data_IF_415236173582
#
_entry.id   IF_415236173582
#
_cell.length_a   1.000
_cell.length_b   1.000
_cell.length_c   1.000
_cell.angle_alpha   90.00
_cell.angle_beta   90.00
_cell.angle_gamma   90.00
#
_symmetry.space_group_name_H-M   'P 1'
#
loop_
_entity.id
_entity.type
_entity.pdbx_description
1 polymer ?
#
# COMPACT_ATOMS: atom_id res chain seq x y z
N UNK A 1 -4.24 1.59 -37.74
CA UNK A 1 -2.78 0.45 -37.38
C UNK A 1 -2.16 0.68 -35.68
N UNK A 2 -1.82 1.68 -35.92
CA UNK A 2 -0.86 2.37 -34.97
C UNK A 2 -2.02 2.07 -33.14
N UNK A 3 -3.20 1.95 -33.30
CA UNK A 3 -4.05 1.74 -32.63
C UNK A 3 -4.33 0.06 -32.19
N UNK A 4 -3.44 -0.75 -33.09
CA UNK A 4 -3.27 -2.03 -33.01
C UNK A 4 -1.99 -2.34 -32.01
N UNK A 5 -1.26 -1.68 -32.12
CA UNK A 5 -0.24 -2.13 -31.47
C UNK A 5 -0.25 -1.79 -30.04
N UNK A 6 -0.46 -0.62 -29.96
CA UNK A 6 -0.81 0.18 -28.75
C UNK A 6 -1.87 -0.69 -27.99
N UNK A 7 -2.85 -1.67 -28.19
CA UNK A 7 -3.80 -2.47 -28.00
C UNK A 7 -2.94 -3.37 -27.41
N UNK A 8 -2.20 -3.81 -27.97
CA UNK A 8 -1.14 -5.27 -27.87
C UNK A 8 -0.38 -4.77 -26.36
N UNK A 9 0.41 -3.58 -26.67
CA UNK A 9 1.03 -3.03 -25.76
C UNK A 9 0.77 -2.81 -24.05
N UNK A 10 -0.77 -2.61 -24.88
CA UNK A 10 -1.80 -2.17 -23.04
C UNK A 10 -2.06 -4.17 -22.90
N UNK A 11 -2.39 -5.28 -23.30
CA UNK A 11 -2.50 -6.45 -22.71
C UNK A 11 -0.96 -7.02 -22.12
N UNK A 12 -0.10 -6.06 -22.89
CA UNK A 12 1.58 -6.57 -22.67
C UNK A 12 1.53 -6.13 -21.10
N UNK A 13 1.17 -5.07 -20.43
CA UNK A 13 1.66 -3.99 -19.62
C UNK A 13 0.80 -5.12 -18.18
N UNK A 14 -0.26 -4.97 -18.43
CA UNK A 14 -1.61 -6.21 -17.96
C UNK A 14 -0.86 -7.34 -17.60
N UNK A 15 -0.30 -8.18 -18.82
CA UNK A 15 0.25 -9.72 -18.79
C UNK A 15 1.71 -9.71 -17.57
N UNK A 16 2.39 -8.38 -17.56
CA UNK A 16 3.74 -7.96 -16.65
C UNK A 16 3.09 -8.09 -15.71
N UNK A 17 2.19 -7.13 -15.27
CA UNK A 17 1.33 -6.73 -13.75
C UNK A 17 1.06 -8.47 -12.89
N UNK A 18 0.65 -9.14 -13.91
CA UNK A 18 0.07 -10.85 -13.48
C UNK A 18 1.30 -11.40 -13.36
N UNK A 19 2.32 -11.30 -13.94
CA UNK A 19 3.44 -12.44 -13.53
C UNK A 19 4.31 -11.50 -12.83
N UNK A 20 3.97 -10.46 -12.28
CA UNK A 20 4.75 -10.04 -10.87
C UNK A 20 4.02 -10.05 -9.54
N UNK A 21 2.76 -10.63 -10.17
CA UNK A 21 1.53 -10.32 -8.27
C UNK A 21 0.63 -11.77 -8.22
N UNK A 22 0.56 -12.28 -9.44
CA UNK A 22 -0.48 -12.56 -9.11
C UNK A 22 0.46 -14.27 -8.29
N UNK A 23 2.02 -14.80 -8.57
CA UNK A 23 2.42 -15.81 -8.23
C UNK A 23 2.55 -15.63 -6.55
N UNK A 24 1.96 -14.77 -5.88
CA UNK A 24 2.34 -14.86 -4.84
C UNK A 24 0.73 -15.23 -3.99
N UNK A 25 -0.62 -14.87 -4.80
CA UNK A 25 -1.90 -14.47 -4.44
C UNK A 25 -2.25 -15.42 -3.24
N UNK A 26 -2.13 -16.74 -3.72
CA UNK A 26 -2.33 -17.93 -2.97
C UNK A 26 -1.40 -18.10 -1.49
N UNK A 27 -0.08 -17.56 -1.45
CA UNK A 27 0.97 -18.07 -0.46
C UNK A 27 0.55 -17.18 1.13
N UNK A 28 1.03 -17.90 2.16
CA UNK A 28 1.10 -17.41 2.98
C UNK A 28 2.41 -16.55 3.49
N UNK A 29 3.06 -15.70 4.34
CA UNK A 29 4.16 -15.57 4.47
C UNK A 29 3.69 -13.76 4.02
N UNK A 30 3.60 -12.89 4.73
CA UNK A 30 3.93 -11.11 4.28
C UNK A 30 4.83 -10.61 5.22
N UNK A 31 5.13 -9.09 5.08
CA UNK A 31 5.82 -8.33 6.07
C UNK A 31 4.64 -8.12 7.04
N UNK A 32 5.31 -7.77 8.13
CA UNK A 32 4.40 -8.13 9.58
C UNK A 32 3.43 -7.06 9.27
N UNK A 33 3.48 -5.77 9.25
CA UNK A 33 2.93 -4.56 9.28
C UNK A 33 1.69 -4.87 8.14
N UNK A 34 1.45 -5.54 7.41
CA UNK A 34 0.51 -6.24 6.63
C UNK A 34 -0.01 -7.53 7.22
N UNK A 35 0.60 -8.52 7.74
CA UNK A 35 -0.28 -9.51 8.68
C UNK A 35 -1.06 -8.72 10.39
N UNK A 36 0.01 -7.37 10.53
CA UNK A 36 -0.96 -6.89 11.89
C UNK A 36 -2.24 -5.83 11.07
N UNK A 37 -2.31 -5.44 10.19
CA UNK A 37 -3.56 -4.69 9.62
C UNK A 37 -4.87 -5.87 8.53
N UNK A 38 -3.64 -7.11 8.35
CA UNK A 38 -4.91 -8.51 7.99
C UNK A 38 -5.24 -8.65 9.53
N UNK A 39 -5.06 -8.90 10.61
CA UNK A 39 -5.27 -9.41 11.64
C UNK A 39 -6.56 -8.12 12.35
N UNK A 40 -6.04 -6.82 12.28
CA UNK A 40 -7.43 -6.28 13.02
C UNK A 40 -8.50 -6.02 11.98
N UNK A 41 -8.21 -6.08 10.56
CA UNK A 41 -9.43 -6.19 9.54
C UNK A 41 -9.92 -7.90 9.86
N UNK A 42 -9.50 -8.73 10.17
CA UNK A 42 -10.09 -9.88 10.71
C UNK A 42 -11.14 -9.87 12.01
N UNK A 43 -10.48 -9.27 13.09
CA UNK A 43 -10.91 -8.68 14.19
C UNK A 43 -12.43 -8.09 13.96
N UNK A 44 -12.14 -6.62 12.93
CA UNK A 44 -13.42 -6.26 13.33
C UNK A 44 -14.60 -7.04 12.55
N UNK A 45 -14.48 -7.34 11.57
CA UNK A 45 -15.18 -8.46 10.59
C UNK A 45 -16.01 -9.80 11.81
N UNK A 46 -14.73 -10.54 12.58
CA UNK A 46 -15.00 -11.23 13.64
C UNK A 46 -15.76 -10.64 14.91
N UNK A 47 -16.04 -9.09 14.67
CA UNK A 47 -16.53 -8.29 15.78
C UNK A 47 -16.08 -8.07 17.30
N UNK A 48 -14.57 -8.28 16.95
CA UNK A 48 -13.73 -8.10 18.57
C UNK A 48 -13.21 -6.52 17.88
N UNK A 49 -13.44 -5.32 18.88
CA UNK A 49 -13.11 -3.99 18.85
C UNK A 49 -14.48 -3.43 18.13
N UNK A 50 -13.92 -2.47 17.95
CA UNK A 50 -14.99 -1.24 17.22
C UNK A 50 -14.31 -0.57 15.71
N UNK A 51 -15.06 -0.15 15.45
CA UNK A 51 -14.57 0.81 13.93
C UNK A 51 -13.96 1.94 14.43
N UNK A 52 -14.28 2.58 15.43
CA UNK A 52 -13.26 3.58 15.88
C UNK A 52 -12.21 3.22 17.20
N UNK A 53 -12.44 1.98 17.32
CA UNK A 53 -11.36 1.35 18.44
C UNK A 53 -11.03 -0.06 17.94
N UNK A 54 -10.51 0.04 17.11
CA UNK A 54 -9.78 -1.53 16.43
C UNK A 54 -8.76 -2.21 17.42
N UNK A 55 -9.15 -3.44 17.26
CA UNK A 55 -8.19 -4.18 18.22
C UNK A 55 -6.90 -5.05 17.61
N UNK A 56 -5.75 -4.93 18.10
CA UNK A 56 -4.71 -5.57 17.00
C UNK A 56 -4.72 -7.17 17.91
N UNK A 57 -4.67 -7.28 18.89
CA UNK A 57 -3.97 -8.50 20.11
C UNK A 57 -4.84 -7.91 21.49
N UNK A 58 -4.91 -8.91 22.61
CA UNK A 58 -5.57 -8.38 23.43
C UNK A 58 -4.33 -8.04 24.31
N UNK A 59 -3.02 -8.31 24.12
CA UNK A 59 -1.94 -7.77 24.67
C UNK A 59 -1.00 -7.39 24.29
N UNK A 60 -1.21 -6.80 22.90
CA UNK A 60 -0.80 -5.36 22.29
C UNK A 60 -1.56 -4.50 21.36
N UNK A 61 -1.22 -3.74 21.64
CA UNK A 61 -2.72 -2.87 21.08
C UNK A 61 -3.93 -3.19 21.23
N UNK A 62 -4.52 -3.43 22.80
CA UNK A 62 -5.75 -3.69 22.71
C UNK A 62 -7.21 -2.68 22.21
N UNK A 63 -6.45 -1.68 22.25
CA UNK A 63 -7.10 -0.58 21.75
C UNK A 63 -6.38 0.28 20.67
N UNK A 64 -6.21 0.20 19.60
CA UNK A 64 -5.23 0.31 18.19
C UNK A 64 -4.99 1.75 17.62
N UNK A 65 -4.46 2.48 18.27
CA UNK A 65 -4.23 3.87 17.72
C UNK A 65 -3.07 4.50 16.75
N UNK A 66 -2.82 3.17 16.17
CA UNK A 66 -1.29 3.36 15.97
C UNK A 66 -1.63 4.34 14.23
N UNK A 67 -3.13 3.99 13.50
CA UNK A 67 -3.41 4.15 12.30
C UNK A 67 -4.47 4.16 12.35
N UNK A 68 -5.42 5.75 11.56
CA UNK A 68 -6.97 5.48 11.16
C UNK A 68 -7.69 4.37 10.56
N UNK A 69 -8.93 3.70 10.78
CA UNK A 69 -8.95 2.62 10.94
C UNK A 69 -10.03 2.32 9.27
N UNK A 70 -9.74 3.23 8.42
CA UNK A 70 -10.83 2.77 7.19
C UNK A 70 -10.08 1.59 6.23
N UNK A 71 -8.65 1.94 6.41
CA UNK A 71 -8.31 0.45 5.22
C UNK A 71 -8.77 -0.80 6.10
N UNK A 72 -8.61 -0.64 7.66
CA UNK A 72 -9.14 -2.28 8.02
C UNK A 72 -10.51 -2.15 8.38
N UNK A 73 -11.44 -1.30 7.61
CA UNK A 73 -12.54 -1.85 7.72
C UNK A 73 -12.84 -1.76 6.22
N UNK A 74 -12.34 -1.40 4.98
CA UNK A 74 -12.49 -1.84 3.67
C UNK A 74 -11.74 -3.33 3.68
N UNK A 75 -10.97 -3.82 4.05
CA UNK A 75 -10.28 -4.65 4.26
C UNK A 75 -11.57 -5.50 4.84
N UNK A 76 -12.08 -5.61 6.23
CA UNK A 76 -13.02 -6.55 6.93
C UNK A 76 -14.18 -6.88 5.76
N UNK A 77 -14.60 -6.24 4.93
CA UNK A 77 -15.53 -6.11 4.36
C UNK A 77 -14.91 -7.47 3.11
N UNK A 78 -14.08 -7.30 2.64
CA UNK A 78 -13.11 -8.68 1.84
C UNK A 78 -13.20 -9.85 3.26
N UNK A 79 -12.93 -9.94 4.09
CA UNK A 79 -13.10 -11.36 4.74
C UNK A 79 -14.66 -11.26 4.67
N UNK A 80 -15.64 -10.22 4.50
CA UNK A 80 -17.15 -11.03 5.05
C UNK A 80 -17.70 -11.36 3.58
N UNK A 81 -16.95 -11.10 2.81
CA UNK A 81 -17.57 -11.96 1.38
C UNK A 81 -16.60 -13.43 0.94
N UNK A 82 -15.02 -13.14 0.99
CA UNK A 82 -14.45 -14.36 0.78
C UNK A 82 -13.66 -15.12 1.41
N UNK A 83 -14.35 -14.95 2.85
CA UNK A 83 -13.89 -15.62 4.45
C UNK A 83 -12.63 -15.31 4.83
N UNK A 84 -12.44 -15.63 6.14
CA UNK A 84 -10.66 -15.53 6.95
C UNK A 84 -9.69 -16.47 6.01
N UNK A 85 -9.12 -16.04 4.96
CA UNK A 85 -8.05 -16.76 4.30
C UNK A 85 -7.01 -16.19 4.10
N UNK A 86 -5.94 -16.83 3.82
CA UNK A 86 -4.29 -16.26 3.75
C UNK A 86 -4.49 -15.57 2.31
N UNK A 87 -5.19 -15.58 1.44
CA UNK A 87 -4.91 -15.22 -0.17
C UNK A 87 -6.06 -13.89 -0.03
N UNK A 88 -6.87 -13.45 0.85
CA UNK A 88 -7.97 -12.93 0.54
C UNK A 88 -6.82 -11.42 1.16
N UNK A 89 -5.99 -11.03 2.30
CA UNK A 89 -5.00 -10.30 2.45
C UNK A 89 -4.40 -9.71 1.34
N UNK A 90 -4.16 -10.47 -0.06
CA UNK A 90 -3.19 -10.05 -1.18
C UNK A 90 -4.34 -9.81 -1.81
N UNK A 91 -5.51 -10.60 -1.99
CA UNK A 91 -6.71 -9.75 -3.09
C UNK A 91 -6.94 -8.79 -2.66
N UNK A 92 -7.06 -8.25 -1.53
CA UNK A 92 -7.82 -6.89 -1.02
C UNK A 92 -6.48 -5.85 -1.69
N UNK A 93 -5.10 -5.96 -1.34
CA UNK A 93 -4.04 -5.33 -1.95
C UNK A 93 -3.74 -4.92 -4.01
N UNK A 94 -4.08 -6.10 -4.13
CA UNK A 94 -4.45 -6.44 -5.76
C UNK A 94 -5.28 -5.50 -6.66
N UNK A 95 -7.04 -5.86 -5.89
CA UNK A 95 -8.03 -4.69 -5.92
C UNK A 95 -7.39 -3.37 -5.87
N UNK A 96 -7.25 -3.02 -5.15
CA UNK A 96 -6.12 -1.68 -4.91
C UNK A 96 -5.38 -1.32 -6.22
N UNK A 97 -4.40 -2.49 -6.41
CA UNK A 97 -3.76 -1.78 -7.53
C UNK A 97 -4.72 -1.46 -8.70
N UNK A 98 -5.46 -2.42 -9.02
CA UNK A 98 -6.29 -2.32 -10.18
C UNK A 98 -7.23 -0.93 -10.26
N UNK A 99 -7.95 -0.48 -8.97
CA UNK A 99 -8.05 0.92 -9.04
C UNK A 99 -7.30 2.10 -8.85
N UNK A 100 -5.85 1.84 -8.75
CA UNK A 100 -4.57 2.53 -8.82
C UNK A 100 -4.07 2.81 -10.25
N UNK A 101 -4.66 1.34 -10.82
CA UNK A 101 -3.92 1.71 -12.73
C UNK A 101 -5.83 2.50 -13.16
N UNK A 102 -5.96 2.49 -12.54
CA UNK A 102 -7.70 2.33 -13.18
C UNK A 102 -7.92 4.11 -13.17
N UNK A 103 -7.71 4.49 -12.48
CA UNK A 103 -7.31 5.79 -11.85
C UNK A 103 -6.23 6.81 -12.34
N UNK A 104 -4.96 6.24 -12.57
CA UNK A 104 -3.90 6.69 -13.63
C UNK A 104 -4.10 6.48 -15.03
N UNK A 105 -5.23 5.77 -15.24
CA UNK A 105 -5.38 5.91 -17.02
C UNK A 105 -6.19 6.92 -17.15
N UNK A 106 -7.58 7.33 -16.29
CA UNK A 106 -8.35 8.32 -16.14
C UNK A 106 -7.83 9.25 -16.13
N UNK A 107 -6.80 9.78 -15.00
CA UNK A 107 -6.02 11.10 -14.95
C UNK A 107 -5.21 11.01 -16.77
N UNK A 108 -4.90 10.49 -16.97
CA UNK A 108 -4.01 9.99 -18.07
C UNK A 108 -4.77 10.49 -19.25
N UNK A 109 -6.15 10.16 -19.55
CA UNK A 109 -7.20 10.47 -20.53
C UNK A 109 -7.25 12.04 -20.37
N UNK A 110 -7.74 12.77 -19.06
CA UNK A 110 -8.15 13.95 -19.01
C UNK A 110 -6.82 14.57 -19.58
N UNK A 111 -5.84 14.55 -19.34
CA UNK A 111 -4.65 15.38 -19.55
C UNK A 111 -3.81 15.31 -20.88
N UNK A 112 -4.33 14.01 -21.52
CA UNK A 112 -3.28 13.27 -22.82
C UNK A 112 -4.28 13.33 -23.64
N UNK A 113 -4.14 14.02 -25.28
CA UNK A 113 -5.02 13.24 -26.32
C UNK A 113 -4.76 12.01 -26.91
N UNK A 114 -3.61 11.27 -26.73
CA UNK A 114 -2.76 10.51 -26.96
C UNK A 114 -3.44 8.48 -25.57
N UNK A 115 -5.15 8.87 -25.46
CA UNK A 115 -5.43 8.20 -24.24
C UNK A 115 -5.17 6.70 -24.12
N UNK A 116 -5.29 6.20 -25.76
CA UNK A 116 -4.88 5.34 -26.06
C UNK A 116 -3.37 4.29 -25.53
N UNK A 117 -2.20 5.40 -25.14
CA UNK A 117 -1.00 5.32 -24.65
C UNK A 117 -1.20 5.61 -23.03
N UNK A 118 -2.16 5.24 -22.46
CA UNK A 118 -2.02 5.32 -20.98
C UNK A 118 -1.79 4.18 -20.23
N UNK A 119 -0.94 2.92 -21.34
CA UNK A 119 -0.18 1.93 -20.55
C UNK A 119 0.97 2.12 -20.37
N UNK A 120 1.48 2.95 -20.79
CA UNK A 120 3.07 3.50 -20.84
C UNK A 120 3.23 3.86 -19.20
N UNK A 121 2.53 5.10 -18.56
CA UNK A 121 2.17 5.15 -16.76
C UNK A 121 2.06 3.76 -16.09
N UNK A 122 0.89 3.08 -16.68
CA UNK A 122 0.55 1.89 -15.91
C UNK A 122 2.45 0.92 -16.22
N UNK A 123 2.72 0.74 -17.46
CA UNK A 123 3.79 -0.52 -17.37
C UNK A 123 4.53 0.13 -16.21
N UNK A 124 5.32 1.74 -16.35
CA UNK A 124 6.23 2.13 -15.07
C UNK A 124 5.75 1.95 -14.16
N UNK A 125 4.77 1.99 -13.81
CA UNK A 125 4.31 1.97 -12.42
C UNK A 125 4.30 0.49 -11.86
N UNK A 126 3.71 -0.59 -12.67
CA UNK A 126 3.91 -1.83 -12.52
C UNK A 126 5.13 -2.53 -12.27
N UNK A 127 6.72 -1.59 -12.79
CA UNK A 127 8.01 -2.04 -12.62
C UNK A 127 8.55 -1.40 -11.59
N UNK A 128 8.18 -0.53 -10.83
CA UNK A 128 8.25 0.14 -9.84
C UNK A 128 8.41 -0.70 -8.79
N UNK A 129 10.11 -1.00 -7.75
CA UNK A 129 10.06 -2.29 -7.34
C UNK A 129 8.70 -1.64 -6.06
N UNK A 130 8.96 -0.48 -5.51
CA UNK A 130 8.11 -0.23 -4.19
C UNK A 130 6.52 -0.70 -4.32
N UNK A 131 6.44 -0.36 -5.28
CA UNK A 131 4.61 -0.58 -5.85
C UNK A 131 4.48 -2.25 -5.76
N UNK A 132 5.23 -2.96 -6.38
CA UNK A 132 4.87 -4.78 -6.32
C UNK A 132 5.46 -5.23 -4.77
N UNK A 133 6.28 -4.32 -4.00
CA UNK A 133 6.40 -4.52 -2.66
C UNK A 133 5.54 -4.48 -1.80
N UNK A 134 4.72 -2.86 -1.62
CA UNK A 134 3.88 -2.90 -0.90
C UNK A 134 2.44 -3.31 -1.61
N UNK A 135 1.94 -3.83 -2.03
CA UNK A 135 0.83 -4.71 -2.87
C UNK A 135 0.95 -6.16 -2.62
N UNK A 136 2.30 -6.87 -2.53
CA UNK A 136 2.24 -8.22 -2.32
C UNK A 136 2.42 -8.31 -0.70
N UNK A 137 2.65 -7.23 -0.12
CA UNK A 137 2.74 -7.29 1.58
C UNK A 137 1.29 -6.18 1.96
N UNK A 138 0.45 -6.36 1.56
CA UNK A 138 -0.70 -5.50 1.69
C UNK A 138 -0.42 -4.22 2.82
N UNK A 139 0.09 -3.74 2.39
CA UNK A 139 0.77 -2.55 3.27
C UNK A 139 -0.47 -1.04 2.67
N UNK A 140 -0.46 -0.24 3.68
CA UNK A 140 -1.63 0.80 4.00
C UNK A 140 -1.53 1.75 2.88
N UNK A 141 -0.37 1.94 2.35
CA UNK A 141 0.24 2.99 1.10
C UNK A 141 -1.25 2.62 -0.36
N UNK A 142 -1.12 1.24 -0.45
CA UNK A 142 -1.55 0.62 -1.38
C UNK A 142 -3.43 1.47 -1.58
N UNK A 143 -4.07 1.18 -0.13
CA UNK A 143 -5.56 1.77 0.11
C UNK A 143 -5.23 3.34 -0.32
N UNK A 144 -4.72 3.95 0.51
CA UNK A 144 -3.61 5.58 0.21
C UNK A 144 -3.82 5.64 -0.92
N UNK A 145 -2.59 5.24 -1.73
CA UNK A 145 -2.51 5.57 -3.26
C UNK A 145 -3.93 5.47 -4.41
N UNK A 146 -4.80 4.55 -4.06
CA UNK A 146 -5.84 4.38 -4.64
C UNK A 146 -6.67 5.73 -4.75
N UNK A 147 -7.20 5.64 -3.31
CA UNK A 147 -7.72 7.24 -3.00
C UNK A 147 -7.41 8.18 -3.44
N UNK A 148 -6.03 8.48 -2.90
CA UNK A 148 -5.58 9.88 -3.48
C UNK A 148 -5.56 10.35 -4.76
N UNK A 149 -5.26 9.22 -5.65
CA UNK A 149 -5.28 9.00 -7.33
C UNK A 149 -7.03 9.50 -7.68
N UNK A 150 -7.98 8.77 -6.51
CA UNK A 150 -9.45 8.61 -6.90
C UNK A 150 -9.89 10.58 -6.62
N UNK A 151 -9.35 10.71 -6.09
CA UNK A 151 -9.26 12.61 -5.22
C UNK A 151 -8.85 13.15 -6.37
N UNK A 152 -7.31 12.79 -6.99
CA UNK A 152 -6.57 13.83 -8.24
C UNK A 152 -7.81 14.00 -9.16
N UNK A 153 -8.32 12.59 -9.43
CA UNK A 153 -8.93 12.19 -10.79
C UNK A 153 -10.29 13.28 -10.78
N UNK A 154 -10.88 13.09 -9.56
CA UNK A 154 -12.09 13.80 -9.06
C UNK A 154 -12.05 15.22 -9.16
N UNK A 155 -11.25 15.96 -8.65
CA UNK A 155 -10.45 17.39 -8.68
C UNK A 155 -10.37 18.02 -10.08
N UNK A 156 -9.91 17.23 -11.06
CA UNK A 156 -9.17 17.29 -12.41
C UNK A 156 -10.65 17.76 -13.30
N UNK A 157 -11.34 16.49 -13.27
CA UNK A 157 -12.67 16.26 -13.87
C UNK A 157 -13.73 16.89 -13.76
N UNK A 158 -14.23 17.10 -12.25
CA UNK A 158 -15.05 18.22 -11.93
C UNK A 158 -14.87 20.18 -12.20
N UNK A 159 -13.37 19.86 -11.93
CA UNK A 159 -13.04 21.07 -12.66
C UNK A 159 -13.58 21.84 -13.72
N UNK A 160 -12.73 20.65 -14.52
CA UNK A 160 -12.85 20.89 -16.30
C UNK A 160 -14.33 20.77 -16.89
N UNK A 161 -15.51 20.20 -16.01
CA UNK A 161 -16.80 20.10 -16.54
C UNK A 161 -17.75 21.01 -15.75
N UNK A 162 -16.77 21.52 -14.66
CA UNK A 162 -17.70 22.62 -13.79
C UNK A 162 -18.93 22.17 -13.10
N UNK A 163 -18.70 20.74 -12.74
CA UNK A 163 -19.12 19.77 -11.82
C UNK A 163 -18.92 19.88 -10.22
N UNK A 164 -19.36 20.48 -9.92
CA UNK A 164 -18.85 20.70 -8.22
C UNK A 164 -19.35 19.58 -7.63
N UNK A 165 -20.55 18.69 -7.83
CA UNK A 165 -20.59 17.59 -7.05
C UNK A 165 -19.17 16.90 -7.18
N UNK A 166 -18.88 16.45 -7.83
CA UNK A 166 -17.03 15.79 -7.99
C UNK A 166 -16.36 16.06 -7.08
N UNK A 167 -16.35 17.87 -7.01
CA UNK A 167 -15.62 18.68 -5.95
C UNK A 167 -15.95 18.02 -4.26
N UNK A 168 -17.00 17.74 -4.25
CA UNK A 168 -17.42 17.78 -3.28
C UNK A 168 -17.29 16.04 -2.87
N UNK A 169 -17.65 14.96 -3.79
CA UNK A 169 -17.05 13.43 -3.30
C UNK A 169 -15.95 13.49 -3.08
N UNK A 170 -14.92 14.73 -3.73
CA UNK A 170 -13.25 14.24 -3.67
C UNK A 170 -13.44 14.48 -2.23
N UNK A 171 -13.60 15.40 -1.69
CA UNK A 171 -13.88 15.81 -0.20
C UNK A 171 -14.11 14.22 1.04
N UNK A 172 -15.25 13.95 0.23
CA UNK A 172 -15.81 12.71 1.01
C UNK A 172 -14.66 11.47 1.27
N UNK A 173 -14.10 11.53 -0.17
CA UNK A 173 -12.90 10.43 -0.80
C UNK A 173 -11.55 10.76 0.19
N UNK A 174 -11.35 12.10 -0.23
CA UNK A 174 -10.16 13.00 0.88
C UNK A 174 -10.28 12.66 2.67
N UNK A 175 -11.27 12.89 3.18
CA UNK A 175 -11.52 12.76 4.74
C UNK A 175 -11.70 11.28 4.37
N UNK A 176 -11.64 9.63 4.13
CA UNK A 176 -11.54 8.49 3.61
C UNK A 176 -10.32 8.30 3.52
N UNK A 177 -9.20 9.01 2.69
CA UNK A 177 -7.68 9.00 2.64
C UNK A 177 -6.96 9.56 4.23
N UNK A 178 -7.54 10.71 4.55
CA UNK A 178 -6.58 10.85 5.91
C UNK A 178 -7.15 9.96 6.65
N UNK A 179 -8.03 9.13 6.70
CA UNK A 179 -8.76 7.98 7.51
C UNK A 179 -8.13 6.54 6.97
N UNK A 180 -7.14 6.59 6.39
CA UNK A 180 -5.66 5.39 5.87
C UNK A 180 -5.09 5.44 6.95
N UNK A 181 -4.48 7.02 6.15
CA UNK A 181 -2.95 7.32 6.62
C UNK A 181 -2.83 8.49 7.31
N UNK A 182 -4.04 9.15 7.53
CA UNK A 182 -3.59 10.41 8.22
C UNK A 182 -2.80 11.83 7.69
N UNK A 183 -2.13 11.96 7.91
CA UNK A 183 -1.46 13.69 6.92
C UNK A 183 -0.76 13.64 5.92
N UNK A 184 -0.39 12.16 5.80
CA UNK A 184 0.23 11.80 4.63
C UNK A 184 -0.86 12.21 3.27
N UNK A 185 -1.90 11.86 3.67
CA UNK A 185 -3.00 12.19 2.71
C UNK A 185 -3.12 13.30 1.88
N UNK A 186 -2.32 14.27 2.89
CA UNK A 186 -2.61 15.88 2.48
C UNK A 186 -2.71 16.59 1.37
N UNK A 187 -0.90 15.53 0.56
CA UNK A 187 -0.77 16.19 -0.61
C UNK A 187 -1.64 16.99 -1.80
N UNK A 188 -2.23 15.81 -2.12
CA UNK A 188 -3.95 16.22 -3.06
C UNK A 188 -4.50 17.48 -3.15
N UNK A 189 -3.97 18.35 -1.67
CA UNK A 189 -4.88 19.65 -1.58
C UNK A 189 -4.14 20.36 -3.04
N UNK A 190 -2.43 20.26 -2.89
CA UNK A 190 -1.76 21.17 -3.82
C UNK A 190 -2.52 20.95 -5.23
N UNK A 191 -3.59 20.54 -5.66
CA UNK A 191 -3.98 20.16 -7.03
C UNK A 191 -4.42 21.23 -7.65
N UNK A 192 -5.26 21.62 -6.85
CA UNK A 192 -6.25 23.26 -7.41
C UNK A 192 -5.78 24.15 -7.58
N UNK A 193 -4.55 24.69 -6.09
CA UNK A 193 -4.07 25.96 -6.96
C UNK A 193 -3.29 25.61 -7.73
N UNK A 194 -2.60 24.02 -8.25
CA UNK A 194 -1.62 24.12 -9.07
C UNK A 194 -2.58 24.35 -10.50
N UNK A 195 -3.45 23.44 -10.74
CA UNK A 195 -4.68 23.97 -12.07
C UNK A 195 -4.63 25.73 -11.81
N UNK A 196 -4.87 26.32 -11.19
CA UNK A 196 -5.36 27.33 -11.00
C UNK A 196 -4.47 28.37 -11.65
N UNK A 197 -2.95 27.97 -11.75
CA UNK A 197 -1.53 28.49 -12.03
C UNK A 197 -1.13 28.21 -13.51
N UNK A 198 -1.51 26.91 -13.39
CA UNK A 198 -1.30 26.44 -14.87
C UNK A 198 -2.37 26.24 -16.31
N UNK A 199 -3.08 25.88 -15.97
CA UNK A 199 -4.67 26.52 -16.45
C UNK A 199 -5.47 27.54 -16.41
N UNK A 200 -5.11 28.61 -16.46
CA UNK A 200 -5.94 29.87 -16.26
C UNK A 200 -6.96 29.89 -16.34
N UNK A 201 -7.94 29.32 -18.24
CA UNK A 201 -9.19 28.84 -18.51
C UNK A 201 -10.20 28.22 -17.23
N UNK A 202 -9.34 27.75 -16.21
CA UNK A 202 -9.86 26.81 -15.44
C UNK A 202 -10.03 27.50 -13.77
N UNK A 203 -9.61 28.52 -13.69
CA UNK A 203 -8.66 29.45 -12.35
C UNK A 203 -10.04 29.39 -11.35
N UNK A 204 -10.89 30.37 -12.20
CA UNK A 204 -12.42 30.24 -11.17
C UNK A 204 -12.65 28.65 -10.77
N UNK A 205 -13.01 28.06 -11.87
CA UNK A 205 -13.81 26.97 -10.78
C UNK A 205 -12.83 25.89 -10.31
N UNK A 206 -11.51 26.04 -10.35
CA UNK A 206 -10.14 25.24 -9.73
C UNK A 206 -10.45 25.96 -8.41
N UNK A 207 -10.71 27.54 -8.28
CA UNK A 207 -10.74 27.94 -6.52
C UNK A 207 -12.01 27.59 -6.01
N UNK A 208 -13.06 27.66 -6.61
CA UNK A 208 -14.75 27.11 -6.42
C UNK A 208 -14.43 25.12 -6.16
N UNK A 209 -13.82 24.58 -6.70
CA UNK A 209 -13.90 23.04 -6.46
C UNK A 209 -12.83 23.19 -5.08
N UNK A 210 -11.74 23.57 -4.51
CA UNK A 210 -10.94 23.83 -3.73
C UNK A 210 -11.68 24.03 -2.55
N UNK A 211 -12.75 25.03 -1.79
CA UNK A 211 -13.58 25.31 -1.38
C UNK A 211 -15.03 24.45 -1.06
N UNK A 212 -15.52 23.59 -1.94
CA UNK A 212 -16.42 22.62 -2.47
C UNK A 212 -15.68 21.23 -1.29
N UNK A 213 -14.64 21.21 -2.20
CA UNK A 213 -14.12 19.88 -1.59
C UNK A 213 -13.17 20.01 0.03
N UNK A 214 -12.79 21.43 0.65
CA UNK A 214 -12.05 21.39 2.05
C UNK A 214 -13.53 21.65 3.00
N UNK A 215 -14.75 22.25 2.32
CA UNK A 215 -16.05 22.39 2.94
C UNK A 215 -16.31 20.81 3.19
N UNK A 216 -16.50 20.16 2.40
CA UNK A 216 -16.75 18.88 1.98
C UNK A 216 -16.17 17.72 3.44
N UNK A 217 -14.57 18.00 3.25
CA UNK A 217 -14.27 17.28 3.93
C UNK A 217 -14.12 17.60 5.42
N UNK A 218 -14.21 18.77 5.72
CA UNK A 218 -14.07 20.00 6.96
C UNK A 218 -16.04 19.52 7.75
N UNK A 219 -16.73 19.51 6.78
CA UNK A 219 -18.17 19.23 7.62
C UNK A 219 -18.24 17.42 7.93
N UNK A 220 -17.58 16.93 6.77
CA UNK A 220 -17.50 15.09 8.11
C UNK A 220 -16.45 15.15 8.92
N UNK A 221 -15.38 15.62 9.19
CA UNK A 221 -14.55 15.84 10.15
C UNK A 221 -15.32 16.33 11.67
N UNK A 222 -15.62 17.24 11.38
CA UNK A 222 -16.81 18.34 12.69
C UNK A 222 -17.28 17.40 12.55
N UNK A 223 -18.34 17.03 11.98
CA UNK A 223 -19.40 15.70 12.27
C UNK A 223 -18.95 14.74 13.23
N UNK A 224 -18.42 13.97 12.76
CA UNK A 224 -17.91 12.89 13.61
C UNK A 224 -17.00 13.15 14.90
N UNK A 225 -16.11 14.21 14.65
CA UNK A 225 -15.66 15.23 16.13
C UNK A 225 -16.86 15.50 16.89
N UNK A 226 -17.61 16.10 16.96
CA UNK A 226 -18.50 17.30 17.49
C UNK A 226 -19.71 15.41 18.21
N UNK A 227 -20.10 14.78 17.10
CA UNK A 227 -21.07 13.71 18.06
C UNK A 227 -20.53 12.45 17.86
N UNK A 228 -19.76 11.87 17.74
CA UNK A 228 -19.29 10.72 17.48
C UNK A 228 -17.85 10.24 18.56
N UNK A 229 -18.90 9.81 19.74
CA UNK A 229 -17.57 9.99 21.18
C UNK A 229 -16.16 9.50 20.92
N UNK A 230 -16.45 8.02 20.28
CA UNK A 230 -15.70 7.28 19.99
C UNK A 230 -14.93 7.61 19.16
N UNK A 231 -15.19 8.61 17.85
CA UNK A 231 -14.17 8.96 16.78
C UNK A 231 -13.17 10.51 17.49
N UNK A 232 -13.86 11.08 18.23
CA UNK A 232 -13.54 12.01 19.21
C UNK A 232 -11.66 11.09 19.52
N UNK A 233 -12.09 10.21 20.96
CA UNK A 233 -11.17 9.72 21.78
C UNK A 233 -10.24 9.13 21.22
N UNK A 234 -10.92 7.84 19.42
CA UNK A 234 -9.90 7.72 18.36
C UNK A 234 -8.83 8.59 18.54
N UNK A 235 -9.12 9.90 17.56
CA UNK A 235 -8.18 11.03 17.16
C UNK A 235 -7.68 11.70 18.57
N UNK A 236 -7.75 11.66 19.37
CA UNK A 236 -6.87 11.89 20.75
C UNK A 236 -5.89 11.14 20.48
N UNK A 237 -6.20 9.31 20.94
CA UNK A 237 -4.97 9.11 20.96
C UNK A 237 -3.97 8.05 19.74
N UNK A 238 -4.55 8.92 19.15
CA UNK A 238 -3.87 8.85 17.67
C UNK A 238 -2.96 10.12 17.41
N UNK A 239 -3.85 10.93 17.99
CA UNK A 239 -2.81 12.27 17.88
C UNK A 239 -1.76 12.35 18.83
N UNK A 240 -1.65 11.72 20.38
CA UNK A 240 -0.72 11.59 21.19
C UNK A 240 0.48 10.55 21.34
N UNK A 241 -0.29 9.39 20.67
CA UNK A 241 0.51 8.42 20.45
C UNK A 241 1.41 7.85 19.17
N UNK A 242 0.57 8.40 18.40
CA UNK A 242 1.27 8.62 16.82
C UNK A 242 1.72 9.53 16.24
N UNK A 243 0.75 10.44 16.45
CA UNK A 243 1.39 11.45 15.08
C UNK A 243 2.49 12.48 15.80
N UNK A 244 1.96 13.08 17.19
CA UNK A 244 2.66 14.00 18.32
C UNK A 244 4.10 13.49 18.40
N UNK A 245 4.42 12.19 18.86
CA UNK A 245 5.75 11.39 18.95
C UNK A 245 6.45 11.07 17.87
N UNK A 246 5.62 10.74 16.58
CA UNK A 246 6.60 10.68 15.89
C UNK A 246 7.02 12.17 14.45
N UNK A 247 6.43 13.35 14.90
CA UNK A 247 6.74 14.39 14.62
C UNK A 247 8.07 15.22 15.24
N UNK A 248 7.64 14.60 16.51
CA UNK A 248 9.03 15.01 17.88
C UNK A 248 10.42 14.28 17.64
N UNK A 249 9.97 13.03 16.23
CA UNK A 249 11.63 11.98 16.11
C UNK A 249 11.70 11.31 17.45
N UNK A 250 10.60 11.33 18.66
CA UNK A 250 10.65 9.99 19.86
C UNK A 250 10.24 8.52 19.40
N UNK A 251 9.76 8.25 17.76
CA UNK A 251 9.52 6.99 16.87
C UNK A 251 10.21 7.26 15.76
N UNK A 252 10.57 5.48 15.48
CA UNK A 252 11.51 4.95 14.41
C UNK A 252 12.93 5.45 14.80
N UNK A 253 13.91 4.62 13.93
CA UNK A 253 14.91 4.35 13.69
C UNK A 253 15.90 5.72 13.47
N UNK A 254 16.34 6.55 13.42
CA UNK A 254 17.07 7.49 12.55
C UNK A 254 17.27 7.23 11.09
N UNK A 255 17.16 8.01 10.38
CA UNK A 255 17.02 7.78 8.93
C UNK A 255 17.85 9.12 8.38
N UNK A 256 18.73 8.88 7.19
CA UNK A 256 19.28 10.37 6.98
C UNK A 256 18.51 10.83 5.37
N UNK A 257 18.38 11.99 5.15
CA UNK A 257 17.70 12.37 4.01
C UNK A 257 18.91 12.21 2.84
N UNK A 258 19.80 12.05 3.07
CA UNK A 258 20.94 11.33 2.00
C UNK A 258 20.66 9.78 1.24
N UNK A 259 19.94 9.25 2.65
CA UNK A 259 19.33 7.80 2.10
C UNK A 259 18.03 7.44 1.57
N UNK A 260 17.26 9.03 2.42
CA UNK A 260 16.01 8.87 1.57
C UNK A 260 15.98 9.23 -0.24
N UNK A 261 16.93 10.05 -0.51
CA UNK A 261 17.19 10.59 -1.79
C UNK A 261 17.65 9.20 -2.68
N UNK A 262 18.47 8.49 -2.16
CA UNK A 262 19.50 7.79 -2.78
C UNK A 262 18.32 6.19 -3.06
N UNK A 263 17.24 6.23 -1.87
CA UNK A 263 16.01 5.20 -2.29
C UNK A 263 15.22 5.73 -3.33
N UNK A 264 14.75 7.00 -3.60
CA UNK A 264 13.74 7.68 -4.60
C UNK A 264 15.21 7.88 -5.88
N UNK A 265 16.42 8.03 -5.38
CA UNK A 265 16.60 7.81 -6.80
C UNK A 265 17.31 6.08 -7.51
N UNK A 266 17.13 4.98 -6.35
CA UNK A 266 16.50 4.07 -7.12
C UNK A 266 15.40 3.43 -7.55
N UNK A 267 14.43 4.12 -6.97
CA UNK A 267 13.06 3.80 -7.98
C UNK A 267 12.67 4.36 -9.22
N UNK A 268 13.45 6.04 -9.35
CA UNK A 268 13.46 6.35 -9.98
C UNK A 268 14.09 5.81 -11.30
N UNK A 269 15.21 5.21 -11.00
CA UNK A 269 16.24 5.15 -11.94
C UNK A 269 15.80 4.74 -13.39
N UNK A 270 15.34 3.43 -13.08
CA UNK A 270 14.88 2.91 -14.18
C UNK A 270 13.47 4.28 -15.26
N UNK A 271 12.86 5.29 -14.83
CA UNK A 271 11.69 6.14 -15.42
C UNK A 271 13.29 7.20 -16.13
N UNK A 272 14.34 7.56 -15.46
CA UNK A 272 15.49 8.55 -15.72
C UNK A 272 15.90 7.83 -16.89
N UNK A 273 16.15 6.12 -16.16
CA UNK A 273 17.64 5.95 -17.75
C UNK A 273 16.87 5.74 -18.99
N UNK A 274 15.35 5.43 -19.19
CA UNK A 274 14.36 5.00 -20.42
C UNK A 274 14.40 6.40 -20.94
N UNK A 275 14.22 7.48 -19.87
CA UNK A 275 13.68 9.24 -20.66
C UNK A 275 15.27 9.27 -21.39
N UNK A 276 16.53 9.06 -20.57
CA UNK A 276 17.86 9.82 -21.48
C UNK A 276 17.77 8.69 -22.57
N UNK A 277 17.81 7.55 -22.77
CA UNK A 277 18.28 6.96 -24.19
C UNK A 277 16.45 7.45 -25.09
N UNK A 278 15.89 7.84 -24.83
CA UNK A 278 14.93 8.37 -25.88
C UNK A 278 14.93 9.77 -26.02
N UNK A 279 15.67 10.40 -25.34
CA UNK A 279 16.09 12.13 -25.48
C UNK A 279 17.26 11.76 -26.35
N UNK A 280 18.34 10.95 -26.11
CA UNK A 280 19.49 10.81 -27.02
C UNK A 280 19.27 10.62 -28.20
N UNK A 281 17.94 9.43 -28.66
CA UNK A 281 18.08 8.82 -30.12
C UNK A 281 16.95 9.99 -30.75
N UNK A 282 16.45 11.26 -29.94
CA UNK A 282 15.88 12.31 -30.31
C UNK A 282 16.90 12.99 -30.68
N UNK A 283 18.00 13.26 -30.64
CA UNK A 283 18.60 14.44 -30.65
C UNK A 283 18.26 15.62 -29.46
N UNK A 284 17.80 15.20 -28.37
CA UNK A 284 17.34 16.60 -27.81
C UNK A 284 16.35 16.64 -26.74
N UNK A 285 16.24 17.48 -25.33
CA UNK A 285 15.43 17.35 -24.61
C UNK A 285 13.97 16.98 -24.64
N UNK A 286 13.12 16.49 -24.07
CA UNK A 286 11.55 16.71 -23.65
C UNK A 286 11.38 18.00 -23.17
N UNK A 287 10.10 18.64 -24.05
CA UNK A 287 9.72 20.11 -22.93
C UNK A 287 8.68 19.62 -22.44
N UNK A 288 8.82 20.39 -21.25
CA UNK A 288 8.01 20.55 -20.08
C UNK A 288 6.84 21.51 -20.28
N UNK A 289 5.41 19.89 -20.64
CA UNK A 289 4.27 20.67 -20.67
C UNK A 289 3.79 21.13 -19.64
N UNK A 290 2.89 21.63 -19.15
CA UNK A 290 2.06 21.85 -18.38
C UNK A 290 1.36 20.97 -17.37
N UNK A 291 0.98 19.69 -17.94
CA UNK A 291 0.52 18.56 -17.57
C UNK A 291 1.51 17.99 -17.02
N UNK A 292 2.54 17.83 -17.66
CA UNK A 292 4.06 17.13 -16.46
C UNK A 292 4.37 17.75 -15.67
N UNK A 293 4.56 18.96 -15.57
CA UNK A 293 4.95 20.45 -14.62
C UNK A 293 3.66 19.71 -13.35
N UNK A 294 2.13 19.85 -13.45
CA UNK A 294 1.26 19.97 -12.70
C UNK A 294 2.06 18.46 -11.76
N UNK A 295 1.93 17.01 -12.81
CA UNK A 295 2.39 15.92 -12.26
C UNK A 295 3.91 15.36 -11.60
N UNK A 296 4.70 16.20 -11.81
CA UNK A 296 5.66 16.45 -11.19
C UNK A 296 5.76 17.16 -9.89
N UNK A 297 5.42 18.66 -9.97
CA UNK A 297 5.10 18.93 -8.58
C UNK A 297 4.25 18.46 -7.55
N UNK A 298 3.25 18.05 -7.76
CA UNK A 298 2.45 16.97 -7.15
C UNK A 298 2.52 15.82 -6.57
N UNK A 299 4.06 15.20 -7.54
CA UNK A 299 4.71 14.15 -7.28
C UNK A 299 5.93 14.37 -5.85
N UNK A 300 6.64 15.67 -5.91
CA UNK A 300 7.44 16.53 -5.58
C UNK A 300 6.47 16.89 -3.95
N UNK A 301 5.66 17.14 -3.99
CA UNK A 301 4.49 17.62 -3.10
C UNK A 301 4.52 16.27 -1.88
N UNK A 302 4.20 15.47 -2.32
CA UNK A 302 4.04 13.68 -2.17
C UNK A 302 5.30 13.26 -1.35
N UNK A 303 6.41 13.51 -2.11
CA UNK A 303 7.70 13.02 -1.91
C UNK A 303 8.61 13.72 -0.15
N UNK A 304 8.23 14.90 -0.35
CA UNK A 304 8.91 16.34 0.39
C UNK A 304 9.21 15.64 1.77
N UNK A 305 7.44 15.84 2.53
CA UNK A 305 7.04 15.30 4.09
C UNK A 305 8.11 14.28 4.23
N UNK A 306 8.43 13.23 3.58
CA UNK A 306 9.19 11.98 3.71
C UNK A 306 10.48 12.06 3.87
N UNK A 307 11.11 13.31 2.92
CA UNK A 307 12.34 13.22 3.35
C UNK A 307 13.12 13.69 4.90
N UNK A 308 11.91 14.06 5.79
CA UNK A 308 12.47 14.88 6.69
C UNK A 308 11.79 14.24 8.08
N UNK A 309 10.85 13.29 7.75
CA UNK A 309 10.15 12.24 8.69
C UNK A 309 11.53 11.42 9.17
N UNK A 310 11.77 11.11 10.80
CA UNK A 310 12.58 10.34 11.53
C UNK A 310 12.38 9.02 10.70
N UNK A 311 10.98 8.47 10.49
CA UNK A 311 11.03 7.01 9.97
C UNK A 311 10.98 6.90 8.27
N UNK A 312 11.74 6.17 7.87
CA UNK A 312 12.20 6.13 6.46
C UNK A 312 12.55 5.07 5.83
N UNK A 313 11.21 4.04 5.34
CA UNK A 313 10.98 3.16 4.82
C UNK A 313 10.83 3.47 3.36
N UNK A 314 11.19 2.23 2.15
CA UNK A 314 11.08 2.60 1.24
C UNK A 314 9.67 2.87 0.69
N UNK A 315 8.71 2.20 0.99
CA UNK A 315 7.35 2.29 0.83
C UNK A 315 6.60 3.59 1.11
N UNK A 316 6.74 4.17 1.75
CA UNK A 316 6.53 5.72 2.23
C UNK A 316 6.43 6.45 1.27
N UNK A 317 7.38 6.43 0.06
CA UNK A 317 7.30 6.76 -1.38
C UNK A 317 6.29 6.04 -2.76
N UNK A 318 5.62 5.01 -1.82
CA UNK A 318 4.13 4.75 -2.64
C UNK A 318 3.42 5.60 -3.83
N UNK A 319 2.80 6.20 -2.69
CA UNK A 319 1.74 7.59 -3.42
C UNK A 319 2.07 8.72 -3.96
N UNK A 320 3.42 9.19 -3.57
CA UNK A 320 4.24 9.71 -4.49
C UNK A 320 4.83 9.49 -6.13
N UNK A 321 4.61 7.72 -6.28
CA UNK A 321 5.36 7.05 -7.38
C UNK A 321 4.28 7.44 -8.23
N UNK A 322 2.82 7.11 -8.01
CA UNK A 322 1.87 7.44 -9.38
C UNK A 322 2.42 8.20 -10.04
N UNK A 323 2.49 9.94 -9.48
CA UNK A 323 2.46 10.48 -9.89
C UNK A 323 3.89 11.17 -10.76
N UNK A 324 5.17 10.33 -9.83
CA UNK A 324 6.29 10.32 -10.94
C UNK A 324 5.83 9.61 -12.10
N UNK A 325 5.30 8.56 -12.32
CA UNK A 325 5.23 7.69 -13.27
C UNK A 325 4.43 8.60 -14.22
N UNK A 326 3.25 9.11 -13.93
CA UNK A 326 2.62 9.80 -14.71
C UNK A 326 3.15 10.81 -15.20
N UNK A 327 4.00 11.80 -14.76
CA UNK A 327 5.16 12.52 -15.18
C UNK A 327 5.85 12.08 -16.19
N UNK A 328 7.01 11.17 -15.67
CA UNK A 328 7.41 10.56 -16.94
C UNK A 328 6.92 9.74 -17.99
N UNK A 329 5.85 9.27 -17.93
CA UNK A 329 4.91 8.87 -18.94
C UNK A 329 4.54 10.28 -19.63
N UNK A 330 4.26 11.29 -19.09
CA UNK A 330 3.48 12.16 -20.28
C UNK A 330 5.12 12.80 -21.40
N UNK A 331 6.23 12.74 -20.61
CA UNK A 331 7.11 12.94 -21.75
C UNK A 331 7.85 11.79 -22.50
N UNK A 332 7.70 10.70 -21.98
CA UNK A 332 8.05 9.85 -23.28
C UNK A 332 6.72 9.67 -24.15
N UNK A 333 5.33 10.26 -23.87
CA UNK A 333 4.48 10.04 -25.00
C UNK A 333 4.82 11.10 -26.27
N UNK A 334 5.92 12.11 -26.06
CA UNK A 334 6.32 13.06 -26.86
C UNK A 334 7.30 12.35 -27.86
N UNK A 335 7.55 11.40 -27.62
CA UNK A 335 8.41 10.74 -28.72
C UNK A 335 7.81 10.31 -29.66
N UNK A 336 8.33 10.15 -30.63
CA UNK A 336 7.89 9.23 -32.10
C UNK A 336 8.17 8.00 -32.15
N UNK A 337 9.57 8.46 -31.69
CA UNK A 337 9.67 6.72 -31.68
C UNK A 337 9.49 6.10 -30.18
N UNK A 338 9.58 4.56 -29.97
CA UNK A 338 8.85 3.64 -30.91
C UNK A 338 7.52 3.86 -31.10
N UNK A 339 6.48 4.45 -30.45
CA UNK A 339 5.31 4.45 -30.68
C UNK A 339 4.71 4.92 -31.95
N UNK A 340 4.85 5.47 -32.78
CA UNK A 340 4.41 6.22 -34.08
C UNK A 340 4.52 5.35 -34.88
N UNK A 341 5.65 3.85 -34.86
CA UNK A 341 6.02 2.85 -35.86
C UNK A 341 4.81 2.02 -36.33
N UNK A 342 4.13 1.64 -37.60
CA UNK A 342 3.44 0.44 -37.58
C UNK A 342 4.19 -0.75 -38.35
N UNK A 343 4.88 -1.09 -36.91
CA UNK A 343 5.48 -2.58 -36.63
C UNK A 343 4.83 -3.88 -36.78
N UNK A 344 4.02 -4.36 -37.73
CA UNK A 344 3.31 -5.38 -38.04
C UNK A 344 3.81 -6.49 -37.78
N UNK A 345 4.88 -6.70 -37.95
CA UNK A 345 5.65 -8.17 -37.13
C UNK A 345 6.15 -8.55 -35.91
N UNK A 346 5.68 -6.90 -35.31
CA UNK A 346 5.87 -6.74 -33.44
C UNK A 346 4.25 -7.20 -33.04
N UNK A 347 3.24 -7.10 -33.61
CA UNK A 347 2.53 -7.27 -33.19
C UNK A 347 2.14 -8.97 -32.97
N UNK A 348 2.78 -9.25 -33.34
CA UNK A 348 2.84 -10.76 -33.53
C UNK A 348 3.81 -11.31 -32.13
N UNK A 349 5.02 -10.72 -32.57
CA UNK A 349 6.07 -11.61 -31.28
C UNK A 349 5.26 -10.85 -29.90
N UNK A 350 4.85 -9.70 -29.88
CA UNK A 350 4.13 -8.98 -28.46
C UNK A 350 2.53 -9.71 -28.21
N UNK A 351 1.75 -10.52 -29.01
CA UNK A 351 0.91 -10.87 -28.93
C UNK A 351 1.18 -12.31 -28.08
N UNK A 352 2.10 -13.10 -28.65
CA UNK A 352 3.37 -14.26 -28.34
C UNK A 352 3.08 -14.24 -26.82
N UNK A 353 4.19 -13.23 -26.30
CA UNK A 353 4.74 -12.64 -25.18
C UNK A 353 3.66 -12.68 -24.60
N UNK A 354 2.77 -11.80 -24.78
CA UNK A 354 1.67 -11.85 -23.82
C UNK A 354 0.72 -13.45 -23.02
N UNK A 355 0.53 -13.87 -24.24
CA UNK A 355 0.35 -15.11 -23.82
C UNK A 355 0.93 -16.25 -23.37
N UNK A 356 2.30 -16.39 -23.68
CA UNK A 356 3.23 -16.85 -22.97
C UNK A 356 3.36 -16.29 -21.27
N UNK A 357 3.10 -14.89 -21.00
CA UNK A 357 3.01 -14.42 -19.90
C UNK A 357 2.02 -14.51 -19.15
N UNK A 358 1.35 -14.65 -20.00
CA UNK A 358 -0.40 -15.54 -18.61
C UNK A 358 -0.41 -16.18 -18.53
N UNK A 359 0.50 -17.18 -19.48
CA UNK A 359 0.38 -18.81 -18.91
C UNK A 359 1.77 -19.23 -17.94
N UNK A 360 2.64 -18.33 -17.76
CA UNK A 360 4.17 -18.40 -16.94
C UNK A 360 3.43 -17.48 -15.61
N UNK A 361 2.37 -16.54 -15.34
CA UNK A 361 1.80 -16.24 -14.49
C UNK A 361 0.83 -16.87 -14.07
N UNK A 362 0.15 -18.24 -14.50
CA UNK A 362 -1.12 -18.90 -14.19
C UNK A 362 0.02 -20.08 -13.28
N UNK A 363 0.95 -20.83 -14.41
CA UNK A 363 1.99 -21.58 -13.43
C UNK A 363 2.46 -21.24 -12.51
N UNK A 364 3.04 -20.48 -12.33
CA UNK A 364 3.71 -19.90 -11.19
C UNK A 364 2.45 -19.26 -10.02
N UNK A 365 1.67 -18.78 -10.18
CA UNK A 365 0.54 -18.88 -9.19
C UNK A 365 0.56 -20.55 -8.18
N UNK A 366 0.16 -21.49 -9.28
CA UNK A 366 -0.42 -22.63 -9.13
C UNK A 366 1.18 -23.30 -8.55
N UNK A 367 2.38 -22.99 -8.71
CA UNK A 367 3.45 -23.77 -8.03
C UNK A 367 3.98 -22.89 -6.90
N UNK A 368 3.58 -22.07 -6.73
CA UNK A 368 4.03 -21.04 -5.68
C UNK A 368 2.72 -21.46 -4.90
N UNK A 369 1.26 -21.78 -4.68
CA UNK A 369 0.75 -21.92 -3.60
C UNK A 369 0.73 -22.79 -2.91
N UNK A 370 1.47 -23.56 -3.30
CA UNK A 370 1.94 -24.87 -2.23
C UNK A 370 2.45 -25.06 -1.03
N UNK A 371 4.00 -23.69 -1.11
CA UNK A 371 4.11 -23.50 -0.10
C UNK A 371 4.08 -21.84 0.42
N UNK A 372 4.43 -21.69 1.89
CA UNK A 372 4.48 -20.05 2.33
C UNK A 372 5.45 -19.38 1.46
N UNK A 373 5.36 -18.51 1.05
CA UNK A 373 6.81 -17.54 0.43
C UNK A 373 7.76 -17.14 1.31
N UNK A 374 7.43 -16.90 2.77
CA UNK A 374 8.52 -16.42 3.30
C UNK A 374 7.69 -16.97 5.04
N UNK A 375 8.68 -16.89 5.74
CA UNK A 375 8.68 -17.44 7.71
C UNK A 375 7.86 -18.71 7.47
N UNK A 376 8.74 -19.57 6.36
CA UNK A 376 7.59 -20.90 6.55
C UNK A 376 7.62 -21.97 7.94
N UNK A 377 9.08 -21.85 8.34
CA UNK A 377 9.09 -22.49 9.73
C UNK A 377 8.40 -21.97 10.97
N UNK A 378 8.59 -20.78 10.99
CA UNK A 378 8.12 -20.11 12.12
C UNK A 378 6.53 -20.15 11.73
N UNK A 379 5.52 -19.95 10.94
CA UNK A 379 4.41 -20.27 10.39
C UNK A 379 3.69 -21.66 10.82
N UNK A 380 4.65 -22.81 9.98
CA UNK A 380 4.57 -24.31 10.77
C UNK A 380 4.51 -24.03 12.33
N UNK A 381 5.46 -23.69 12.95
CA UNK A 381 5.70 -24.07 14.46
C UNK A 381 4.57 -23.49 15.24
N UNK A 382 4.29 -21.79 14.87
CA UNK A 382 3.32 -21.70 15.42
C UNK A 382 1.72 -22.16 14.85
N UNK A 383 1.48 -22.61 13.98
CA UNK A 383 0.55 -23.64 13.44
C UNK A 383 0.38 -25.22 14.76
N UNK A 384 1.81 -25.57 14.77
CA UNK A 384 1.34 -26.73 15.54
C UNK A 384 1.37 -26.24 16.96
N UNK A 385 1.48 -25.31 17.85
CA UNK A 385 1.21 -25.13 18.80
C UNK A 385 -0.08 -24.72 18.93
N UNK A 386 -0.57 -23.83 17.81
CA UNK A 386 -2.14 -23.83 17.73
C UNK A 386 -3.20 -25.17 17.65
N UNK A 387 -2.88 -25.86 16.99
CA UNK A 387 -3.23 -27.02 16.44
C UNK A 387 -3.58 -28.26 17.27
N UNK A 388 -1.93 -28.72 17.61
CA UNK A 388 -1.22 -29.53 18.10
C UNK A 388 -1.66 -29.99 19.73
N UNK A 389 -1.17 -28.57 20.67
CA UNK A 389 -1.24 -28.28 21.59
C UNK A 389 -2.22 -27.54 22.73
N UNK A 390 -3.26 -27.34 21.02
CA UNK A 390 -4.63 -26.02 21.54
C UNK A 390 -4.15 -25.23 21.96
N UNK A 391 -2.82 -24.17 21.89
CA UNK A 391 -2.71 -23.10 23.05
C UNK A 391 -3.35 -21.73 22.45
N UNK A 392 -3.71 -21.18 22.88
CA UNK A 392 -4.83 -19.61 22.68
C UNK A 392 -3.41 -18.43 22.89
N UNK A 393 -3.06 -18.61 23.91
CA UNK A 393 -2.07 -17.91 24.44
C UNK A 393 -0.76 -18.18 24.77
N UNK A 394 0.23 -17.71 24.45
CA UNK A 394 1.94 -18.37 25.58
C UNK A 394 2.53 -17.13 25.76
N UNK A 395 3.34 -17.03 26.85
CA UNK A 395 4.30 -16.26 27.45
C UNK A 395 5.49 -15.74 26.78
N UNK A 396 6.45 -15.12 26.50
CA UNK A 396 7.31 -14.90 26.00
C UNK A 396 7.88 -14.01 27.11
N UNK A 397 9.45 -13.44 27.32
CA UNK A 397 10.02 -12.69 28.40
C UNK A 397 9.72 -11.32 27.65
N UNK A 398 9.98 -10.67 26.59
CA UNK A 398 9.68 -9.26 25.92
C UNK A 398 9.13 -9.51 24.90
N UNK A 399 7.79 -9.01 24.55
CA UNK A 399 7.48 -8.66 22.84
C UNK A 399 7.60 -8.24 22.14
N UNK A 400 8.75 -7.18 22.52
CA UNK A 400 9.51 -6.48 21.28
C UNK A 400 10.57 -7.71 20.37
N UNK A 401 10.80 -8.92 21.32
CA UNK A 401 11.76 -9.71 20.54
C UNK A 401 10.78 -10.51 19.73
N UNK A 402 9.68 -10.75 19.96
CA UNK A 402 8.61 -11.64 19.35
C UNK A 402 7.59 -10.73 18.54
N UNK A 403 8.28 -9.29 17.77
CA UNK A 403 7.19 -8.32 17.53
C UNK A 403 6.66 -9.28 16.36
N UNK A 404 7.66 -9.38 14.99
CA UNK A 404 7.49 -10.18 13.88
C UNK A 404 6.38 -11.88 14.49
N UNK A 405 7.27 -12.42 15.51
CA UNK A 405 6.08 -13.80 15.24
C UNK A 405 4.85 -13.56 15.99
N UNK A 406 4.18 -12.39 16.74
CA UNK A 406 3.32 -12.03 17.10
C UNK A 406 1.96 -12.05 15.90
N UNK A 407 2.58 -10.99 14.86
CA UNK A 407 1.86 -11.27 13.85
C UNK A 407 1.42 -11.88 12.75
N UNK A 408 2.41 -13.10 13.03
CA UNK A 408 2.33 -14.47 12.47
C UNK A 408 1.53 -15.43 13.08
N UNK A 409 1.57 -15.43 14.05
CA UNK A 409 0.79 -15.92 15.43
C UNK A 409 -0.59 -15.65 15.11
N UNK A 410 -1.28 -14.49 15.37
CA UNK A 410 -2.13 -13.87 15.45
C UNK A 410 -2.78 -13.87 14.26
N UNK A 411 -2.41 -13.94 12.77
CA UNK A 411 -3.13 -13.55 11.87
C UNK A 411 -3.47 -14.92 11.13
N UNK A 412 -2.37 -15.80 11.74
CA UNK A 412 -2.34 -17.76 10.69
C UNK A 412 -3.17 -18.62 11.92
N UNK A 413 -3.10 -18.46 12.94
CA UNK A 413 -3.33 -19.02 13.86
C UNK A 413 -4.58 -19.02 15.70
N UNK A 414 -4.51 -17.74 15.21
CA UNK A 414 -5.07 -16.85 16.01
C UNK A 414 -4.18 -17.14 17.58
N UNK A 415 -3.49 -17.40 17.64
CA UNK A 415 -2.73 -17.31 18.53
C UNK A 415 -1.71 -15.88 19.12
N UNK A 416 -1.75 -15.57 20.51
CA UNK A 416 -1.48 -14.53 20.95
C UNK A 416 0.11 -14.69 22.09
N UNK A 417 0.74 -13.81 22.04
CA UNK A 417 1.72 -13.83 22.54
C UNK A 417 1.42 -13.08 24.05
N UNK A 418 2.10 -13.46 24.79
CA UNK A 418 1.95 -11.88 26.32
C UNK A 418 3.19 -12.21 27.39
N UNK A 419 3.61 -10.89 27.83
CA UNK A 419 4.65 -11.19 29.03
C UNK A 419 4.43 -11.69 30.35
N UNK A 420 2.45 -11.78 29.99
CA UNK A 420 2.07 -12.12 31.42
C UNK A 420 2.43 -13.85 31.52
N UNK A 421 2.06 -14.02 33.37
CA UNK A 421 2.38 -15.45 33.39
C UNK A 421 1.50 -16.07 32.88
N UNK A 422 1.52 -17.29 32.18
CA UNK A 422 0.93 -18.11 31.19
C UNK A 422 1.33 -20.12 31.77
N UNK A 423 1.05 -20.87 30.90
CA UNK A 423 1.41 -22.47 31.46
C UNK A 423 2.28 -22.86 30.44
N UNK A 424 2.15 -21.66 29.71
CA UNK A 424 3.56 -22.49 28.84
C UNK A 424 4.20 -20.73 28.02
N UNK A 425 5.41 -21.70 28.09
CA UNK A 425 6.38 -20.00 27.77
C UNK A 425 7.33 -20.51 26.43
N UNK A 426 7.53 -19.64 25.88
CA UNK A 426 8.36 -19.89 24.73
C UNK A 426 9.04 -18.80 24.73
N UNK A 427 10.49 -19.52 23.82
CA UNK A 427 12.15 -19.06 23.95
C UNK A 427 12.52 -18.96 22.64
N UNK A 428 13.56 -17.75 22.21
CA UNK A 428 14.50 -17.89 20.73
C UNK A 428 15.57 -19.63 21.56
N UNK A 429 15.50 -20.30 20.73
CA UNK A 429 16.77 -21.17 20.54
C UNK A 429 18.04 -21.00 21.19
N UNK A 430 18.82 -21.46 22.30
CA UNK A 430 19.69 -21.20 22.60
C UNK A 430 19.42 -20.29 23.67
N UNK A 431 18.54 -19.52 23.99
CA UNK A 431 18.08 -18.53 25.32
C UNK A 431 17.96 -19.26 26.29
N UNK A 432 18.33 -18.67 27.38
CA UNK A 432 17.71 -18.64 28.78
C UNK A 432 16.72 -19.71 29.40
N UNK A 433 16.47 -20.94 29.67
CA UNK A 433 15.14 -21.76 30.04
C UNK A 433 14.61 -21.12 30.93
N UNK A 434 13.54 -21.32 30.81
CA UNK A 434 12.40 -20.30 32.41
C UNK A 434 12.56 -21.63 33.31
N UNK A 435 12.62 -20.71 34.59
CA UNK A 435 12.75 -21.76 36.07
C UNK A 435 11.49 -21.99 36.41
N UNK A 436 11.20 -23.75 36.51
CA UNK A 436 10.20 -23.94 36.62
C UNK A 436 9.32 -24.46 35.45
N UNK A 437 10.10 -24.72 34.51
CA UNK A 437 9.60 -25.20 33.28
C UNK A 437 10.14 -25.99 32.43
N UNK A 438 9.50 -27.34 31.82
CA UNK A 438 10.48 -28.09 31.22
C UNK A 438 9.68 -28.24 29.59
N UNK A 439 11.13 -28.72 28.90
CA UNK A 439 10.57 -28.18 27.58
C UNK A 439 9.58 -28.96 27.11
N UNK A 440 8.71 -28.62 26.37
CA UNK A 440 7.48 -29.19 25.26
C UNK A 440 7.52 -29.96 24.40
N UNK A 441 8.12 -28.96 23.35
CA UNK A 441 8.47 -28.81 22.18
C UNK A 441 9.86 -28.13 21.66
N UNK A 442 10.72 -28.79 20.74
CA UNK A 442 11.66 -28.03 20.17
C UNK A 442 11.34 -27.78 18.88
N UNK A 443 11.32 -26.27 18.26
CA UNK A 443 10.90 -26.24 16.66
C UNK A 443 12.33 -25.63 15.76
N UNK A 444 13.49 -26.42 16.10
CA UNK A 444 14.52 -26.10 15.56
C UNK A 444 15.02 -25.37 14.68
N UNK A 445 14.70 -25.58 13.08
CA UNK A 445 13.98 -24.96 11.89
C UNK A 445 13.52 -23.52 12.10
N UNK A 446 12.65 -23.06 13.03
CA UNK A 446 11.56 -22.13 13.69
C UNK A 446 12.92 -21.15 14.73
N UNK A 447 13.74 -21.47 15.30
CA UNK A 447 14.24 -21.38 16.04
C UNK A 447 13.99 -20.69 17.57
N UNK A 448 12.97 -21.93 17.46
CA UNK A 448 12.03 -21.18 18.81
C UNK A 448 11.99 -22.56 19.50
N UNK A 449 11.81 -22.50 21.09
CA UNK A 449 11.52 -23.70 22.15
C UNK A 449 10.33 -23.87 22.88
N UNK A 450 9.28 -24.24 22.79
CA UNK A 450 8.54 -24.38 23.83
C UNK A 450 8.33 -24.79 25.04
N UNK A 451 8.32 -24.23 26.22
CA UNK A 451 8.09 -25.15 27.66
C UNK A 451 6.83 -25.12 28.18
N UNK A 452 6.47 -25.77 28.86
CA UNK A 452 5.47 -26.09 29.69
C UNK A 452 5.79 -26.26 31.32
N UNK A 453 4.87 -25.11 31.99
CA UNK A 453 5.19 -25.30 33.38
C UNK A 453 5.00 -26.63 34.32
N UNK A 454 6.06 -27.06 34.92
CA UNK A 454 5.99 -28.12 35.72
C UNK A 454 5.23 -28.02 36.77
N UNK A 455 4.46 -29.47 36.87
CA UNK A 455 3.25 -29.17 37.85
C UNK A 455 4.12 -29.68 39.26
N UNK A 456 4.13 -29.19 40.38
CA UNK A 456 4.80 -29.82 41.28
C UNK A 456 4.15 -30.91 41.68
N UNK A 457 5.12 -31.73 41.53
CA UNK A 457 4.76 -33.16 42.54
C UNK A 457 4.16 -33.27 43.57
#
# INVERSE_FOLDING_TARGET
MSHIINYRLNQFSWAVAAVLLLPLLFTQGMFFDGLTFSTIARNLNEGIGQFWSPQYTPFVHPEYYEHPPFSFAIHSVYYRLFGDQPWVDRFYAYTLYGLSILMIRRIWALLIPSGHRGWIPQLLWTLTPTVLWVHQNNILEAPLNAATLAVVWLLIEGTWKKNYFWSALAGILFFIALGIKGPVALFPLIVLPLVAVLYKEYRTNALISAIIMILSCSLLFTYFYTYVPDFAKFFEGYLNQQLLPSLRGLRGAESSVLLSLLELAKQLSLPTIVLVILAWRRGGKYPLRRESILMFTVAICATVPFLFLHRQEHYYFMPSMAYWMLAFGMLYEQAPWPWGINRKQWVKYISLTNLTLWLAAIVLTLYFSKSPSRDKHTIKAYHSMASDFKLQVVQVRDLNDFWKDNAIASRYNKLYLTERAQPYFLIRLGGPAPEGFEVEATFEKAKLVLYKKATPY
#
